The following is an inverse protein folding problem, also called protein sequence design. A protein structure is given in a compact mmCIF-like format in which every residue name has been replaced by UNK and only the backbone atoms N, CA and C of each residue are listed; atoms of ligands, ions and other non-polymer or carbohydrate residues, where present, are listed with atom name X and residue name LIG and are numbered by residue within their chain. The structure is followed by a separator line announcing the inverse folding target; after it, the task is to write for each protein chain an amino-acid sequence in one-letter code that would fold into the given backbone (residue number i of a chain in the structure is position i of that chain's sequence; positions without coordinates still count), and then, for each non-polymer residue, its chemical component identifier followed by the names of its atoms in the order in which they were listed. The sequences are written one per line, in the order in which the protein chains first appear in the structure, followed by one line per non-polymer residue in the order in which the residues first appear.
data_IF_426178923941
#
_entry.id   IF_426178923941
#
_cell.length_a   1.000
_cell.length_b   1.000
_cell.length_c   1.000
_cell.angle_alpha   90.00
_cell.angle_beta   90.00
_cell.angle_gamma   90.00
#
_symmetry.space_group_name_H-M   'P 1'
#
loop_
_entity.id
_entity.type
_entity.pdbx_description
1 polymer ?
#
# COMPACT_ATOMS: atom_id res chain seq x y z
N UNK A 1 21.25 11.11 10.08
CA UNK A 1 21.68 10.51 8.98
C UNK A 1 20.13 10.17 8.26
N UNK A 2 19.88 10.91 7.11
CA UNK A 2 18.58 10.37 5.93
C UNK A 2 18.89 8.60 5.79
N UNK A 3 18.23 7.82 6.30
CA UNK A 3 18.67 6.72 5.49
C UNK A 3 18.32 6.50 4.15
N UNK A 4 18.95 5.61 3.16
CA UNK A 4 18.97 5.43 1.44
C UNK A 4 17.21 4.82 1.92
N UNK A 5 16.48 5.30 0.79
CA UNK A 5 15.18 4.41 0.44
C UNK A 5 15.46 3.05 0.36
N UNK A 6 14.31 2.62 1.57
CA UNK A 6 14.17 0.70 1.35
C UNK A 6 13.73 0.26 -0.16
N UNK A 7 14.68 -0.65 -0.28
CA UNK A 7 14.14 -1.05 -1.43
C UNK A 7 12.66 -1.83 -1.06
N UNK A 8 11.83 -2.41 -2.56
CA UNK A 8 10.43 -2.91 -2.47
C UNK A 8 10.69 -4.50 -1.87
N UNK A 9 12.24 -5.18 -1.87
CA UNK A 9 12.22 -6.35 -1.38
C UNK A 9 12.37 -6.11 0.27
N UNK A 10 13.09 -5.67 0.98
CA UNK A 10 13.16 -4.65 2.55
C UNK A 10 11.43 -4.04 3.03
N UNK A 11 11.10 -3.88 2.12
CA UNK A 11 9.58 -2.83 2.52
C UNK A 11 8.83 -4.29 2.48
N UNK A 12 8.51 -5.54 1.81
CA UNK A 12 7.93 -6.48 1.91
C UNK A 12 7.98 -7.61 2.56
N UNK A 13 9.36 -7.81 3.10
CA UNK A 13 9.95 -8.28 4.47
C UNK A 13 9.53 -7.49 5.88
N UNK A 14 9.20 -6.26 6.00
CA UNK A 14 8.92 -5.75 6.93
C UNK A 14 7.48 -5.56 7.29
N UNK A 15 6.82 -5.88 6.08
CA UNK A 15 5.29 -5.79 5.90
C UNK A 15 4.85 -7.39 6.28
N UNK A 16 5.34 -8.36 5.98
CA UNK A 16 5.00 -10.11 6.11
C UNK A 16 5.48 -9.68 7.62
N UNK A 17 6.42 -9.74 8.02
CA UNK A 17 6.76 -9.90 9.33
C UNK A 17 5.49 -8.75 10.39
N UNK A 18 5.60 -7.91 9.97
CA UNK A 18 4.14 -7.02 10.77
C UNK A 18 2.89 -7.90 10.78
N UNK A 19 2.52 -8.74 9.02
CA UNK A 19 1.37 -9.54 9.53
C UNK A 19 1.51 -10.32 10.27
N UNK A 20 2.83 -11.49 10.18
CA UNK A 20 2.94 -12.79 10.99
C UNK A 20 3.26 -12.09 12.43
N UNK A 21 2.91 -10.87 12.97
CA UNK A 21 3.30 -10.31 14.65
C UNK A 21 1.41 -10.76 14.70
N UNK A 22 0.76 -9.77 13.78
CA UNK A 22 -0.44 -9.64 14.14
C UNK A 22 -1.31 -11.49 13.65
N UNK A 23 -0.78 -12.59 13.79
CA UNK A 23 -1.10 -14.34 13.94
C UNK A 23 -1.96 -14.19 12.28
N UNK A 24 -1.32 -13.25 11.31
CA UNK A 24 -1.98 -14.03 9.81
C UNK A 24 -1.22 -14.23 9.01
N UNK A 25 -1.39 -15.38 8.47
CA UNK A 25 -0.26 -15.58 7.63
C UNK A 25 -0.52 -15.26 6.42
N UNK A 26 0.23 -14.29 5.81
CA UNK A 26 0.17 -13.61 4.24
C UNK A 26 1.79 -14.11 3.78
N UNK A 27 0.56 -14.66 2.60
CA UNK A 27 1.90 -15.33 2.00
C UNK A 27 2.58 -14.51 1.19
N UNK A 28 4.04 -14.49 1.24
CA UNK A 28 4.85 -13.20 0.41
C UNK A 28 4.28 -13.47 -0.89
N UNK A 29 3.54 -12.64 -1.47
CA UNK A 29 3.15 -12.25 -2.68
C UNK A 29 3.70 -11.08 -3.02
N UNK A 30 5.06 -10.97 -4.47
CA UNK A 30 5.73 -9.75 -4.65
C UNK A 30 5.24 -9.05 -5.90
N UNK A 31 4.79 -8.43 -5.46
CA UNK A 31 4.52 -7.21 -6.49
C UNK A 31 5.98 -6.59 -7.08
N UNK A 32 6.45 -6.66 -8.02
CA UNK A 32 7.14 -6.24 -8.68
C UNK A 32 7.48 -4.46 -8.23
N UNK A 33 9.06 -3.66 -8.50
CA UNK A 33 8.04 -2.39 -7.89
C UNK A 33 7.27 -2.07 -9.13
N UNK A 34 7.22 -2.37 -9.89
CA UNK A 34 6.56 -1.87 -11.52
C UNK A 34 4.68 -1.98 -10.61
N UNK A 35 4.76 -3.79 -10.62
CA UNK A 35 3.47 -3.77 -10.20
C UNK A 35 2.54 -3.12 -8.69
N UNK A 36 3.73 -2.56 -7.92
CA UNK A 36 3.13 -1.44 -6.70
C UNK A 36 2.83 -0.43 -6.79
N UNK A 37 3.52 0.04 -8.03
CA UNK A 37 3.77 1.43 -8.61
C UNK A 37 2.23 1.46 -9.25
N UNK A 38 2.18 0.48 -9.86
CA UNK A 38 0.78 0.45 -10.29
C UNK A 38 -0.34 0.17 -9.36
N UNK A 39 -0.60 -0.87 -8.23
CA UNK A 39 -1.54 -1.05 -7.60
C UNK A 39 -1.32 0.32 -6.78
N UNK A 40 -0.62 0.87 -6.17
CA UNK A 40 -0.23 2.55 -5.42
C UNK A 40 -1.44 3.16 -6.17
N UNK A 41 -1.40 3.26 -7.55
CA UNK A 41 -2.12 4.51 -8.73
C UNK A 41 -3.31 4.01 -8.53
N UNK A 42 -3.58 3.02 -8.33
CA UNK A 42 -4.77 2.46 -8.11
C UNK A 42 -5.97 2.65 -7.12
N UNK A 43 -5.41 2.60 -6.11
CA UNK A 43 -5.79 2.59 -4.53
C UNK A 43 -5.79 4.15 -4.82
N UNK A 44 -4.92 4.88 -4.49
CA UNK A 44 -5.36 6.58 -4.89
C UNK A 44 -6.62 6.53 -5.78
N UNK A 45 -6.69 6.26 -7.28
CA UNK A 45 -7.66 6.54 -8.00
C UNK A 45 -9.06 6.08 -7.05
N UNK A 46 -8.86 4.75 -6.84
CA UNK A 46 -9.89 4.35 -5.76
C UNK A 46 -10.75 4.93 -5.07
N UNK A 47 -9.43 5.80 -4.49
CA UNK A 47 -9.70 6.38 -2.73
C UNK A 47 -10.61 7.57 -3.46
N UNK A 48 -9.97 8.52 -4.25
CA UNK A 48 -10.40 9.89 -5.01
C UNK A 48 -11.93 9.71 -5.44
N UNK A 49 -12.21 8.32 -5.90
CA UNK A 49 -13.48 8.05 -6.73
C UNK A 49 -14.61 8.23 -5.33
N UNK A 50 -13.80 7.21 -4.48
CA UNK A 50 -15.21 7.30 -3.45
C UNK A 50 -14.68 7.98 -2.26
N UNK A 51 -13.84 9.53 -2.16
CA UNK A 51 -13.99 10.28 -1.46
C UNK A 51 -14.15 11.93 -1.84
N UNK A 52 -13.63 11.95 -3.07
CA UNK A 52 -14.17 13.15 -3.94
C UNK A 52 -14.91 13.95 -4.55
N UNK A 53 -16.39 12.75 -4.50
CA UNK A 53 -17.28 13.83 -4.82
C UNK A 53 -17.76 13.81 -2.59
N UNK A 54 -17.47 15.08 -2.93
CA UNK A 54 -17.61 16.29 -1.86
C UNK A 54 -19.19 16.93 -2.98
N UNK A 55 -20.38 15.81 -2.54
CA UNK A 55 -21.41 16.30 -3.05
C UNK A 55 -21.68 17.45 -2.40
N UNK A 56 -22.34 18.64 -2.53
CA UNK A 56 -22.72 19.78 -2.24
C UNK A 56 -24.51 19.55 -1.93
N UNK A 57 -24.13 18.66 -0.20
CA UNK A 57 -25.49 18.86 0.42
C UNK A 57 -25.72 17.23 1.39
N UNK A 58 -25.01 17.55 2.39
CA UNK A 58 -25.55 16.82 3.40
C UNK A 58 -25.43 17.97 4.95
N UNK A 59 -26.32 19.05 4.66
CA UNK A 59 -27.28 19.56 5.88
C UNK A 59 -28.78 19.66 6.06
#
# INVERSE_FOLDING_TARGET
MKSDPKTGAQRQRDYVGRQNKLGRRQRAFWLTDEEHQALSELLKAIQTARYGDDGPGRA
#
